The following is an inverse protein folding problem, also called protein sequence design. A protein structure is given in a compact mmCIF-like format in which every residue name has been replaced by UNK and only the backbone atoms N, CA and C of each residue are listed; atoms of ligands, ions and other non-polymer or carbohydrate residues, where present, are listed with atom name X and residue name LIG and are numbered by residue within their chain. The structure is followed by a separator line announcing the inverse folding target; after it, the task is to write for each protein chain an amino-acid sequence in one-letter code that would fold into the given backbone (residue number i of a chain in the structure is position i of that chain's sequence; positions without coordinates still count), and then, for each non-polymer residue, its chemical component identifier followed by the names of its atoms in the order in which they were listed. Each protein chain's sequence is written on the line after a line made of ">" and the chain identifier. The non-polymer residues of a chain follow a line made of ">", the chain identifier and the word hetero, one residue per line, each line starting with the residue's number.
data_IF_905823725863
#
_entry.id   IF_905823725863
#
_cell.length_a   1.000
_cell.length_b   1.000
_cell.length_c   1.000
_cell.angle_alpha   90.00
_cell.angle_beta   90.00
_cell.angle_gamma   90.00
#
_symmetry.space_group_name_H-M   'P 1'
#
loop_
_entity.id
_entity.type
_entity.pdbx_description
1 polymer ?
#
# COMPACT_ATOMS: atom_id res chain seq x y z
N UNK A 1 -9.31 -91.02 -15.08
CA UNK A 1 -9.40 -89.47 -15.74
C UNK A 1 -9.73 -88.94 -14.40
N UNK A 2 -8.89 -88.19 -13.78
CA UNK A 2 -9.31 -87.06 -12.65
C UNK A 2 -7.95 -85.89 -12.60
N UNK A 3 -6.64 -86.28 -12.66
CA UNK A 3 -5.79 -85.08 -12.30
C UNK A 3 -5.87 -83.91 -13.46
N UNK A 4 -6.52 -84.22 -14.81
CA UNK A 4 -7.02 -82.70 -15.14
C UNK A 4 -7.77 -81.93 -14.40
N UNK A 5 -8.71 -82.54 -14.19
CA UNK A 5 -10.04 -81.41 -13.69
C UNK A 5 -9.25 -80.71 -12.35
N UNK A 6 -8.28 -81.19 -11.69
CA UNK A 6 -8.16 -80.77 -10.32
C UNK A 6 -6.57 -79.45 -10.31
N UNK A 7 -6.13 -79.46 -11.70
CA UNK A 7 -4.95 -78.71 -12.25
C UNK A 7 -5.91 -77.21 -12.70
N UNK A 8 -6.73 -77.75 -13.96
CA UNK A 8 -7.73 -76.61 -14.34
C UNK A 8 -8.48 -75.30 -13.22
N UNK A 9 -8.71 -76.41 -11.97
CA UNK A 9 -9.55 -75.37 -10.86
C UNK A 9 -8.56 -74.99 -9.91
N UNK A 10 -7.50 -75.72 -9.67
CA UNK A 10 -6.42 -74.32 -8.89
C UNK A 10 -6.18 -73.11 -9.63
N UNK A 11 -6.14 -73.05 -11.46
CA UNK A 11 -5.67 -72.59 -12.25
C UNK A 11 -6.46 -70.98 -11.98
N UNK A 12 -7.77 -71.52 -12.42
CA UNK A 12 -9.13 -70.73 -12.08
C UNK A 12 -8.78 -69.65 -11.02
N UNK A 13 -8.54 -70.62 -9.96
CA UNK A 13 -8.91 -70.13 -8.78
C UNK A 13 -7.27 -69.04 -8.30
N UNK A 14 -6.29 -69.15 -8.81
CA UNK A 14 -5.01 -68.38 -9.04
C UNK A 14 -5.43 -67.12 -9.94
N UNK A 15 -6.33 -66.73 -10.73
CA UNK A 15 -6.66 -66.59 -11.59
C UNK A 15 -7.72 -65.69 -11.00
N UNK A 16 -8.71 -66.07 -10.21
CA UNK A 16 -9.47 -65.37 -9.75
C UNK A 16 -8.74 -64.15 -8.51
N UNK A 17 -8.12 -64.95 -7.91
CA UNK A 17 -7.25 -64.53 -6.74
C UNK A 17 -6.42 -62.88 -7.39
N UNK A 18 -5.61 -62.99 -8.57
CA UNK A 18 -5.05 -62.00 -9.36
C UNK A 18 -6.38 -61.07 -9.53
N UNK A 19 -7.02 -61.08 -10.22
CA UNK A 19 -8.37 -60.10 -10.87
C UNK A 19 -8.68 -59.84 -9.93
N UNK A 20 -8.91 -60.32 -8.30
CA UNK A 20 -9.59 -59.41 -6.89
C UNK A 20 -8.41 -58.68 -5.98
N UNK A 21 -7.24 -59.11 -6.38
CA UNK A 21 -5.92 -58.16 -6.41
C UNK A 21 -5.94 -56.83 -7.24
N UNK A 22 -6.07 -57.14 -8.62
CA UNK A 22 -6.41 -55.92 -9.05
C UNK A 22 -7.29 -55.13 -9.47
N UNK A 23 -8.68 -55.71 -8.58
CA UNK A 23 -9.74 -54.68 -8.25
C UNK A 23 -9.72 -53.69 -7.25
N UNK A 24 -9.16 -54.88 -6.06
CA UNK A 24 -9.06 -54.08 -4.89
C UNK A 24 -7.62 -52.86 -5.15
N UNK A 25 -6.75 -53.16 -6.27
CA UNK A 25 -6.06 -51.80 -6.10
C UNK A 25 -6.59 -50.85 -7.38
N UNK A 26 -7.19 -51.30 -7.59
CA UNK A 26 -8.06 -49.99 -8.52
C UNK A 26 -8.97 -49.27 -7.99
N UNK A 27 -9.83 -49.88 -6.91
CA UNK A 27 -10.82 -49.53 -6.02
C UNK A 27 -9.91 -48.61 -5.30
N UNK A 28 -8.81 -49.17 -4.68
CA UNK A 28 -7.91 -47.83 -3.87
C UNK A 28 -7.64 -46.52 -4.60
N UNK A 29 -7.11 -46.74 -6.10
CA UNK A 29 -6.54 -46.43 -6.45
C UNK A 29 -8.38 -44.84 -6.90
N UNK A 30 -8.71 -45.40 -7.07
CA UNK A 30 -9.89 -44.29 -7.24
C UNK A 30 -10.61 -43.94 -6.23
N UNK A 31 -10.27 -44.38 -4.39
CA UNK A 31 -10.44 -43.42 -3.29
C UNK A 31 -9.48 -42.66 -3.33
N UNK A 32 -8.40 -42.62 -3.57
CA UNK A 32 -7.30 -41.74 -3.36
C UNK A 32 -7.40 -40.91 -4.59
N UNK A 33 -8.21 -40.83 -5.49
CA UNK A 33 -8.12 -39.72 -6.53
C UNK A 33 -9.30 -38.50 -6.24
N UNK A 34 -10.29 -39.72 -5.49
CA UNK A 34 -11.79 -38.49 -4.91
C UNK A 34 -11.46 -38.24 -3.78
N UNK A 35 -10.43 -38.53 -3.25
CA UNK A 35 -9.76 -37.41 -2.08
C UNK A 35 -8.97 -36.63 -2.14
N UNK A 36 -8.16 -36.21 -3.29
CA UNK A 36 -7.47 -35.53 -3.89
C UNK A 36 -8.12 -34.32 -4.25
N UNK A 37 -9.25 -34.78 -5.55
CA UNK A 37 -10.11 -33.65 -5.99
C UNK A 37 -11.11 -33.19 -5.20
N UNK A 38 -11.25 -33.65 -3.99
CA UNK A 38 -12.06 -32.84 -2.86
C UNK A 38 -11.00 -32.23 -2.15
N UNK A 39 -10.15 -32.20 -2.03
CA UNK A 39 -9.02 -31.24 -1.50
C UNK A 39 -8.82 -30.26 -2.46
N UNK A 40 -8.94 -30.60 -3.71
CA UNK A 40 -8.71 -29.43 -4.97
C UNK A 40 -9.95 -28.28 -4.81
N UNK A 41 -11.24 -29.26 -4.64
CA UNK A 41 -12.25 -28.48 -4.93
C UNK A 41 -11.99 -27.25 -3.60
N UNK A 42 -11.62 -27.78 -2.39
CA UNK A 42 -11.68 -26.65 -1.00
C UNK A 42 -10.59 -25.82 -1.72
N UNK A 43 -9.60 -26.09 -2.03
CA UNK A 43 -8.42 -25.17 -2.83
C UNK A 43 -9.24 -24.10 -3.43
N UNK A 44 -9.89 -24.55 -4.47
CA UNK A 44 -10.59 -23.73 -6.05
C UNK A 44 -11.85 -23.03 -5.42
N UNK A 45 -12.67 -23.50 -4.10
CA UNK A 45 -13.75 -22.93 -3.78
C UNK A 45 -12.87 -21.59 -2.96
N UNK A 46 -12.18 -21.37 -1.77
CA UNK A 46 -11.44 -20.34 -1.26
C UNK A 46 -10.77 -19.53 -2.26
N UNK A 47 -10.46 -19.86 -3.49
CA UNK A 47 -9.32 -18.94 -4.10
C UNK A 47 -11.22 -18.24 -4.86
N UNK A 48 -12.02 -18.73 -5.27
CA UNK A 48 -13.20 -17.91 -5.25
C UNK A 48 -14.09 -17.16 -5.12
N UNK A 49 -14.05 -17.20 -3.23
CA UNK A 49 -14.38 -16.44 -2.10
C UNK A 49 -13.08 -15.12 -2.00
N UNK A 50 -12.44 -15.75 -2.44
CA UNK A 50 -11.33 -14.82 -2.47
C UNK A 50 -11.34 -13.56 -3.50
N UNK A 51 -11.69 -14.14 -4.54
CA UNK A 51 -11.79 -13.24 -5.74
C UNK A 51 -13.04 -12.25 -5.82
N UNK A 52 -14.41 -12.94 -5.09
CA UNK A 52 -15.62 -12.03 -5.04
C UNK A 52 -15.68 -11.36 -4.34
N UNK A 53 -14.41 -11.69 -3.00
CA UNK A 53 -14.04 -10.46 -1.71
C UNK A 53 -13.77 -8.96 -2.53
N UNK A 54 -12.50 -9.57 -3.03
CA UNK A 54 -11.85 -8.49 -3.75
C UNK A 54 -12.87 -7.90 -5.11
N UNK A 55 -13.70 -8.23 -5.75
CA UNK A 55 -14.95 -7.59 -6.55
C UNK A 55 -15.48 -6.93 -5.88
N UNK A 56 -15.78 -6.99 -4.75
CA UNK A 56 -17.07 -6.09 -3.89
C UNK A 56 -15.86 -4.99 -3.48
N UNK A 57 -14.54 -5.43 -2.96
CA UNK A 57 -14.10 -4.35 -2.44
C UNK A 57 -13.43 -3.15 -3.83
N UNK A 58 -13.34 -3.69 -4.71
CA UNK A 58 -13.42 -2.86 -5.76
C UNK A 58 -14.75 -2.02 -6.08
N UNK A 59 -15.94 -2.85 -5.92
CA UNK A 59 -17.14 -2.29 -6.37
C UNK A 59 -17.56 -0.83 -5.46
N UNK A 60 -17.11 -1.31 -4.02
CA UNK A 60 -17.12 -0.24 -3.01
C UNK A 60 -16.47 1.10 -3.20
N UNK A 61 -14.93 0.97 -3.24
CA UNK A 61 -14.00 1.82 -4.21
C UNK A 61 -14.56 2.69 -5.12
N UNK A 62 -14.96 2.13 -6.42
CA UNK A 62 -15.83 2.47 -7.53
C UNK A 62 -17.24 3.54 -7.10
N UNK A 63 -18.06 3.25 -5.87
CA UNK A 63 -18.93 3.63 -5.61
C UNK A 63 -18.70 5.04 -4.98
N UNK A 64 -17.61 4.84 -3.72
CA UNK A 64 -16.84 5.88 -3.33
C UNK A 64 -16.53 7.16 -4.26
N UNK A 65 -15.65 6.57 -5.02
CA UNK A 65 -14.88 7.92 -6.15
C UNK A 65 -16.25 8.61 -6.94
N UNK A 66 -17.44 7.61 -7.36
CA UNK A 66 -18.31 8.45 -8.46
C UNK A 66 -19.08 8.93 -7.09
N UNK A 67 -19.33 8.91 -5.81
CA UNK A 67 -19.70 10.01 -4.71
C UNK A 67 -18.95 11.12 -4.84
N UNK A 68 -18.11 11.17 -4.64
CA UNK A 68 -16.74 11.97 -4.34
C UNK A 68 -16.76 13.54 -5.78
N UNK A 69 -16.92 12.88 -7.12
CA UNK A 69 -17.08 13.24 -8.54
C UNK A 69 -18.39 13.93 -8.09
N UNK A 70 -19.44 13.33 -7.66
CA UNK A 70 -20.92 14.48 -7.32
C UNK A 70 -20.43 15.38 -6.54
N UNK A 71 -20.21 15.17 -5.37
CA UNK A 71 -19.64 16.12 -4.61
C UNK A 71 -18.91 17.35 -5.10
N UNK A 72 -17.82 17.04 -5.45
CA UNK A 72 -17.18 18.32 -6.22
C UNK A 72 -18.22 18.65 -7.31
N UNK A 73 -18.75 18.17 -8.34
CA UNK A 73 -19.45 18.96 -9.10
C UNK A 73 -20.77 19.38 -8.19
N UNK A 74 -21.06 19.42 -7.46
CA UNK A 74 -21.55 20.19 -6.34
C UNK A 74 -21.49 21.77 -6.02
N UNK A 75 -19.95 21.31 -5.48
CA UNK A 75 -18.97 22.25 -5.25
C UNK A 75 -18.27 22.97 -6.38
N UNK A 76 -18.12 22.66 -7.73
CA UNK A 76 -17.96 23.28 -8.72
C UNK A 76 -19.21 24.61 -9.11
N UNK A 77 -20.59 24.05 -9.42
CA UNK A 77 -21.58 24.56 -9.17
C UNK A 77 -22.13 25.74 -8.25
N UNK A 78 -21.65 25.56 -6.94
CA UNK A 78 -21.18 26.17 -5.55
C UNK A 78 -20.81 27.80 -6.04
N UNK A 79 -19.56 27.55 -6.12
CA UNK A 79 -17.95 28.22 -6.64
C UNK A 79 -18.92 29.16 -7.88
N UNK A 80 -19.16 28.17 -9.13
CA UNK A 80 -19.81 29.51 -10.05
C UNK A 80 -20.80 30.17 -9.73
N UNK A 81 -22.41 29.54 -9.11
CA UNK A 81 -22.86 30.79 -8.08
C UNK A 81 -22.24 31.73 -7.51
N UNK A 82 -21.48 31.67 -6.84
CA UNK A 82 -21.01 32.53 -5.81
C UNK A 82 -20.09 33.53 -6.73
N UNK A 83 -19.50 33.05 -8.08
CA UNK A 83 -18.42 34.04 -8.30
C UNK A 83 -19.49 34.53 -9.68
N UNK A 84 -21.36 33.98 -10.12
CA UNK A 84 -21.99 34.97 -10.80
C UNK A 84 -22.30 36.64 -10.39
N UNK A 85 -22.70 35.87 -9.00
CA UNK A 85 -22.69 37.11 -8.03
C UNK A 85 -21.82 37.88 -7.86
N UNK A 86 -20.63 38.01 -7.75
CA UNK A 86 -19.76 38.43 -7.56
C UNK A 86 -19.34 39.67 -8.60
N UNK A 87 -19.72 39.56 -9.58
CA UNK A 87 -20.02 40.33 -10.82
C UNK A 87 -21.14 40.82 -11.08
N UNK A 88 -21.81 41.62 -10.16
CA UNK A 88 -22.98 42.24 -9.80
C UNK A 88 -21.94 43.87 -9.20
N UNK A 89 -22.01 44.86 -10.16
CA UNK A 89 -21.58 46.17 -8.96
C UNK A 89 -21.88 46.40 -8.00
N UNK A 90 -22.64 46.74 -7.53
CA UNK A 90 -23.09 47.40 -6.19
C UNK A 90 -22.31 46.84 -5.11
N UNK A 91 -21.87 45.17 -5.05
CA UNK A 91 -21.34 44.79 -3.50
C UNK A 91 -19.89 44.86 -3.18
N UNK A 92 -19.09 44.90 -4.53
CA UNK A 92 -17.54 45.39 -4.42
C UNK A 92 -17.35 46.31 -3.83
N UNK A 93 -17.88 47.32 -3.27
CA UNK A 93 -17.14 48.35 -2.21
C UNK A 93 -17.83 48.22 -0.79
N UNK A 94 -18.77 47.41 -0.63
CA UNK A 94 -18.92 47.21 0.93
C UNK A 94 -18.29 46.16 1.47
N UNK A 95 -17.07 45.29 0.57
CA UNK A 95 -16.53 43.96 1.08
C UNK A 95 -15.27 44.29 1.65
N UNK A 96 -14.61 45.89 0.87
CA UNK A 96 -13.83 45.76 1.24
C UNK A 96 -12.98 46.58 2.37
N UNK A 97 -14.04 47.65 2.69
CA UNK A 97 -14.11 47.89 3.94
C UNK A 97 -14.08 47.33 5.52
N UNK A 98 -15.05 46.34 5.14
CA UNK A 98 -15.03 44.93 6.61
C UNK A 98 -13.50 43.99 6.31
N UNK A 99 -13.08 44.06 5.35
CA UNK A 99 -11.62 43.27 5.30
C UNK A 99 -10.84 43.76 5.88
N UNK A 100 -10.82 45.46 5.86
CA UNK A 100 -10.03 46.34 6.99
C UNK A 100 -10.02 46.26 8.35
N UNK A 101 -11.12 45.87 8.56
CA UNK A 101 -11.47 45.84 9.76
C UNK A 101 -11.13 44.81 11.02
N UNK A 102 -11.15 43.28 9.97
CA UNK A 102 -10.84 42.62 10.43
C UNK A 102 -9.14 41.57 10.45
N UNK A 103 -8.80 42.35 9.93
CA UNK A 103 -7.13 42.42 9.68
C UNK A 103 -6.28 42.34 10.94
N UNK A 104 -6.72 42.75 12.26
CA UNK A 104 -5.88 42.70 13.50
C UNK A 104 -6.32 41.78 14.45
N UNK A 105 -7.64 40.27 14.11
CA UNK A 105 -7.89 39.09 15.19
C UNK A 105 -7.14 37.91 14.57
N UNK A 106 -7.16 37.64 13.78
CA UNK A 106 -6.34 35.90 13.02
C UNK A 106 -5.34 35.73 12.84
N UNK A 107 -4.20 35.99 13.56
CA UNK A 107 -2.75 35.41 13.58
C UNK A 107 -2.48 34.28 14.33
N UNK A 108 -3.57 33.18 14.03
CA UNK A 108 -3.18 31.85 14.21
C UNK A 108 -3.74 30.35 12.97
N UNK A 109 -3.83 30.77 12.02
CA UNK A 109 -4.31 29.37 11.27
C UNK A 109 -2.61 29.39 10.57
N UNK A 110 -1.85 27.75 10.37
CA UNK A 110 -1.03 27.45 9.80
C UNK A 110 -0.81 28.18 8.65
N UNK A 111 0.69 28.64 8.52
CA UNK A 111 1.25 28.79 7.06
C UNK A 111 0.92 27.44 6.27
N UNK A 112 0.33 27.91 5.15
CA UNK A 112 0.46 27.20 3.83
C UNK A 112 2.07 27.01 3.13
N UNK A 113 2.99 26.01 3.40
CA UNK A 113 4.25 26.66 2.76
C UNK A 113 3.72 26.61 1.61
N UNK A 114 3.81 27.67 0.49
CA UNK A 114 3.57 27.81 -0.47
C UNK A 114 4.29 26.81 -1.28
N UNK A 115 4.24 26.32 -2.45
CA UNK A 115 4.96 25.41 -3.08
C UNK A 115 5.63 26.54 -3.87
N UNK A 116 6.69 26.38 -3.79
CA UNK A 116 8.00 27.53 -4.30
C UNK A 116 8.19 26.44 -5.67
N UNK A 117 7.07 26.48 -6.79
CA UNK A 117 7.57 25.99 -8.08
C UNK A 117 8.25 27.06 -8.49
N UNK A 118 9.60 26.55 -8.61
CA UNK A 118 11.00 26.98 -9.30
C UNK A 118 10.07 27.25 -11.16
N UNK A 119 10.20 28.48 -11.60
CA UNK A 119 10.09 28.56 -12.88
C UNK A 119 11.02 27.21 -13.86
N UNK A 120 10.21 26.52 -15.19
CA UNK A 120 11.09 25.84 -16.18
C UNK A 120 10.66 24.57 -15.68
N UNK A 121 9.73 23.70 -15.56
CA UNK A 121 8.98 23.44 -17.29
C UNK A 121 7.48 23.85 -17.08
N UNK A 122 7.20 24.59 -18.32
CA UNK A 122 5.41 24.42 -18.60
C UNK A 122 5.43 23.62 -19.89
N UNK A 123 5.43 22.39 -20.06
CA UNK A 123 4.36 21.73 -20.83
C UNK A 123 2.71 21.99 -20.93
N UNK A 124 2.61 22.90 -21.64
CA UNK A 124 1.05 22.99 -22.21
C UNK A 124 0.68 22.19 -22.62
N UNK A 125 -0.36 20.79 -22.26
CA UNK A 125 -1.02 20.34 -23.53
C UNK A 125 -1.54 21.19 -24.80
N UNK A 126 -2.20 20.54 -25.91
CA UNK A 126 -2.88 20.84 -26.81
C UNK A 126 -4.43 21.82 -26.78
N UNK A 127 -4.65 21.42 -25.18
CA UNK A 127 -5.66 22.19 -24.35
C UNK A 127 -5.36 23.70 -23.45
N UNK A 128 -4.32 23.90 -23.75
CA UNK A 128 -3.88 25.25 -22.70
C UNK A 128 -4.04 24.99 -21.59
N UNK A 129 -4.49 23.87 -20.86
CA UNK A 129 -4.29 23.91 -19.68
C UNK A 129 -2.87 23.10 -19.05
N UNK A 130 -2.66 24.01 -17.61
CA UNK A 130 -1.18 23.79 -17.26
C UNK A 130 -1.35 22.54 -16.41
N UNK A 131 -1.35 21.07 -17.21
CA UNK A 131 -1.01 20.22 -16.49
C UNK A 131 0.13 19.95 -15.63
N UNK A 132 0.52 20.33 -14.36
CA UNK A 132 1.84 19.81 -14.13
C UNK A 132 1.69 18.23 -14.20
N UNK A 133 2.58 17.93 -14.19
CA UNK A 133 3.46 16.84 -14.46
C UNK A 133 4.03 16.40 -12.97
N UNK A 134 2.98 15.40 -12.49
CA UNK A 134 3.51 15.51 -11.11
C UNK A 134 5.28 14.70 -11.15
N UNK A 135 6.17 15.45 -10.59
CA UNK A 135 7.72 14.90 -10.79
C UNK A 135 7.82 13.88 -10.06
N UNK A 136 7.88 12.62 -10.99
CA UNK A 136 8.57 11.32 -10.23
C UNK A 136 9.73 11.19 -9.72
N UNK A 137 10.26 11.02 -8.71
CA UNK A 137 11.51 10.67 -8.10
C UNK A 137 11.58 9.60 -7.71
N UNK A 138 12.53 8.65 -8.27
CA UNK A 138 13.34 7.49 -7.36
C UNK A 138 13.17 6.91 -6.21
N UNK A 139 13.73 8.36 -5.51
CA UNK A 139 14.18 8.35 -3.83
C UNK A 139 13.73 9.56 -3.22
N UNK A 140 13.50 10.09 -1.66
CA UNK A 140 13.46 10.64 -1.36
C UNK A 140 15.10 11.39 -1.13
N UNK A 141 16.31 10.66 -1.41
CA UNK A 141 17.57 10.72 -1.94
C UNK A 141 17.95 12.07 -3.14
N UNK A 142 16.75 11.09 -4.22
CA UNK A 142 17.10 12.10 -5.41
C UNK A 142 16.19 13.29 -5.48
N UNK A 143 15.51 13.60 -4.47
CA UNK A 143 14.43 14.89 -4.47
C UNK A 143 15.47 16.24 -4.51
N UNK A 144 15.01 17.15 -5.70
CA UNK A 144 16.03 18.29 -6.03
C UNK A 144 16.01 19.13 -5.30
N UNK A 145 14.74 19.54 -4.43
CA UNK A 145 14.41 20.70 -3.56
C UNK A 145 15.08 20.52 -2.12
N UNK A 146 15.15 19.28 -2.05
CA UNK A 146 16.26 18.91 -0.70
C UNK A 146 15.07 19.61 0.54
N UNK A 147 13.36 19.58 0.42
CA UNK A 147 12.69 20.12 1.11
C UNK A 147 11.48 18.75 1.89
N UNK A 148 11.79 19.02 2.90
CA UNK A 148 10.70 17.88 3.44
C UNK A 148 9.02 17.92 2.59
N UNK A 149 8.72 16.82 2.52
CA UNK A 149 6.74 17.34 2.33
C UNK A 149 6.86 15.46 1.64
N UNK A 150 5.87 15.86 0.59
CA UNK A 150 4.69 14.89 -0.05
C UNK A 150 5.38 14.64 -1.35
N UNK A 151 5.84 13.49 -1.70
CA UNK A 151 6.77 13.29 -3.08
C UNK A 151 6.21 12.31 -3.55
N UNK A 152 5.59 12.02 -5.18
CA UNK A 152 5.22 11.44 -5.91
C UNK A 152 6.32 10.44 -6.24
N UNK A 153 6.58 8.88 -5.41
CA UNK A 153 7.81 7.99 -5.27
C UNK A 153 7.61 6.98 -6.48
N UNK A 154 8.90 6.47 -6.88
CA UNK A 154 8.65 5.24 -8.25
C UNK A 154 9.74 5.08 -8.33
N UNK A 155 10.19 3.86 -7.06
CA UNK A 155 11.96 3.49 -7.06
C UNK A 155 12.20 2.69 -7.84
N UNK A 156 11.24 2.00 -9.04
CA UNK A 156 11.88 1.35 -10.55
C UNK A 156 10.99 1.68 -10.97
N UNK A 157 11.63 1.01 -12.81
CA UNK A 157 10.54 1.46 -13.73
C UNK A 157 9.21 1.39 -13.79
N UNK A 158 9.14 -0.28 -12.76
CA UNK A 158 7.84 -1.44 -13.54
C UNK A 158 7.21 -1.04 -11.73
N UNK A 159 7.35 -0.22 -11.11
CA UNK A 159 6.84 -0.09 -9.89
C UNK A 159 5.61 0.93 -10.35
N UNK A 160 4.37 0.64 -9.71
CA UNK A 160 3.45 1.88 -9.79
C UNK A 160 3.82 2.85 -8.60
N UNK A 161 3.54 4.06 -9.29
CA UNK A 161 4.04 5.29 -8.42
C UNK A 161 2.99 5.52 -6.88
N UNK A 162 3.90 5.89 -5.92
CA UNK A 162 2.90 6.03 -4.66
C UNK A 162 3.34 7.46 -4.19
N UNK A 163 2.48 8.03 -2.89
CA UNK A 163 3.02 9.12 -2.53
C UNK A 163 3.43 8.78 -1.15
N UNK A 164 5.00 9.15 -1.00
CA UNK A 164 5.70 9.28 0.04
C UNK A 164 6.01 10.79 0.88
N UNK A 165 6.37 10.39 2.07
CA UNK A 165 6.59 11.62 3.04
C UNK A 165 8.56 11.30 3.03
N UNK A 166 9.17 12.36 1.97
CA UNK A 166 10.58 12.75 2.46
C UNK A 166 11.16 13.58 3.14
N UNK A 167 11.66 13.57 4.28
CA UNK A 167 12.33 13.96 5.61
C UNK A 167 14.06 14.19 5.25
N UNK A 168 13.79 15.64 4.96
CA UNK A 168 15.04 16.28 4.37
C UNK A 168 16.39 17.19 5.21
N UNK A 169 15.57 16.90 6.43
CA UNK A 169 16.43 18.04 7.23
C UNK A 169 17.42 17.33 8.25
N UNK A 170 16.62 16.31 8.82
CA UNK A 170 17.32 15.40 9.41
C UNK A 170 18.20 14.45 9.10
N UNK A 171 19.56 14.08 9.95
CA UNK A 171 20.33 13.16 9.56
C UNK A 171 21.08 13.13 8.11
N UNK A 172 20.88 14.36 7.70
CA UNK A 172 21.34 14.95 6.07
C UNK A 172 20.69 14.46 4.77
N UNK A 173 19.47 14.07 5.50
CA UNK A 173 18.32 14.40 4.64
C UNK A 173 18.25 12.98 3.75
N UNK A 174 17.07 12.96 2.78
CA UNK A 174 16.86 11.96 1.98
C UNK A 174 15.61 10.49 2.33
N UNK A 175 15.92 10.88 3.33
CA UNK A 175 14.38 9.96 4.81
C UNK A 175 13.13 9.92 3.54
N UNK A 176 13.01 8.84 3.52
CA UNK A 176 11.28 7.90 3.53
C UNK A 176 10.87 7.34 4.39
N UNK A 177 10.09 8.08 4.92
CA UNK A 177 9.38 7.47 6.57
C UNK A 177 8.04 6.83 6.02
N UNK A 178 8.24 5.70 6.28
CA UNK A 178 7.62 4.59 6.15
C UNK A 178 6.64 4.11 7.25
N UNK A 179 6.98 4.64 8.34
CA UNK A 179 5.59 4.93 9.41
C UNK A 179 6.18 6.05 10.16
N UNK A 180 4.94 6.51 10.69
CA UNK A 180 5.08 8.07 11.70
C UNK A 180 3.61 7.71 12.65
N UNK A 181 4.14 8.21 14.15
CA UNK A 181 3.05 8.24 15.31
C UNK A 181 3.65 9.23 15.98
N UNK A 182 2.42 10.07 16.49
CA UNK A 182 2.26 11.19 17.74
C UNK A 182 0.94 11.44 18.13
N UNK A 183 -0.05 11.10 17.93
CA UNK A 183 -1.01 11.37 18.58
C UNK A 183 -2.09 10.08 18.56
N UNK A 184 -2.19 9.04 18.19
CA UNK A 184 -3.02 8.18 18.14
C UNK A 184 -4.39 8.47 17.08
N UNK A 185 -4.00 9.21 16.69
CA UNK A 185 -5.12 9.31 15.41
C UNK A 185 -5.58 7.93 14.63
N UNK A 186 -4.61 7.69 14.07
CA UNK A 186 -4.84 6.34 13.73
C UNK A 186 -4.85 4.87 14.47
N UNK A 187 -5.20 3.56 14.33
CA UNK A 187 -5.43 2.61 14.82
C UNK A 187 -4.47 1.59 13.96
N UNK A 188 -3.60 0.92 14.69
CA UNK A 188 -2.67 0.19 14.07
C UNK A 188 -2.85 -1.10 14.43
N UNK A 189 -3.60 -1.49 15.15
CA UNK A 189 -4.23 -3.15 14.93
C UNK A 189 -5.00 -3.65 14.21
N UNK A 190 -4.27 -3.57 12.83
CA UNK A 190 -4.88 -4.08 11.71
C UNK A 190 -4.67 -5.70 10.76
N UNK A 191 -5.31 -6.15 10.46
CA UNK A 191 -5.18 -7.19 9.61
C UNK A 191 -3.57 -7.33 8.87
N UNK A 192 -3.97 -8.41 7.85
CA UNK A 192 -2.52 -8.59 7.27
C UNK A 192 -2.53 -7.24 5.77
N UNK A 193 -3.60 -7.68 5.47
CA UNK A 193 -3.71 -6.95 4.05
C UNK A 193 -3.83 -5.52 4.11
N UNK A 194 -4.28 -4.84 5.65
CA UNK A 194 -3.98 -3.43 5.47
C UNK A 194 -3.06 -3.38 5.76
N UNK A 195 -1.57 -4.08 6.68
CA UNK A 195 -0.04 -4.01 6.68
C UNK A 195 0.55 -4.12 5.20
N UNK A 196 -0.09 -5.46 4.42
CA UNK A 196 0.37 -5.35 3.14
C UNK A 196 0.62 -4.20 2.55
N UNK A 197 -1.06 -3.43 2.02
CA UNK A 197 -1.23 -2.19 1.46
C UNK A 197 -0.83 -1.23 2.12
N UNK A 198 -0.46 -0.97 3.08
CA UNK A 198 -0.81 0.57 3.90
C UNK A 198 -2.19 1.03 4.19
N UNK A 199 -1.74 1.91 5.44
CA UNK A 199 -3.16 2.54 6.10
C UNK A 199 -2.71 4.27 6.70
N UNK A 200 -3.75 4.49 6.79
CA UNK A 200 -3.39 6.05 7.59
C UNK A 200 -3.04 7.21 6.33
N UNK A 201 -2.60 8.19 6.62
CA UNK A 201 -2.16 9.59 5.49
C UNK A 201 -0.96 9.58 5.82
N UNK A 202 -0.58 10.13 4.55
CA UNK A 202 0.92 10.45 4.83
C UNK A 202 0.62 12.22 5.42
N UNK A 203 -0.25 12.94 5.46
CA UNK A 203 -0.49 14.28 6.19
C UNK A 203 -0.63 13.76 7.92
N UNK A 204 -0.68 12.71 8.16
CA UNK A 204 -0.69 12.20 9.52
C UNK A 204 -0.23 11.12 10.30
N UNK A 205 -0.61 10.11 10.68
CA UNK A 205 -0.10 9.05 11.54
C UNK A 205 -0.49 8.01 9.79
N UNK A 206 0.76 7.34 9.63
CA UNK A 206 0.39 6.07 8.35
C UNK A 206 1.42 4.54 8.95
N UNK A 207 1.48 4.37 8.20
CA UNK A 207 1.73 3.11 7.66
C UNK A 207 2.07 2.68 6.39
N UNK A 208 2.91 2.75 5.07
CA UNK A 208 3.19 2.68 4.25
C UNK A 208 2.66 1.68 3.47
N UNK A 209 3.04 0.32 4.06
CA UNK A 209 2.64 -0.77 3.46
C UNK A 209 3.74 -1.50 3.47
N UNK A 210 3.39 -2.93 3.56
CA UNK A 210 4.90 -3.78 3.35
C UNK A 210 5.14 -4.20 2.10
N UNK A 211 4.50 -4.19 0.93
CA UNK A 211 4.37 -4.80 -0.18
C UNK A 211 5.76 -3.42 -1.19
N UNK A 212 5.44 -2.40 -0.55
CA UNK A 212 5.91 -0.78 -0.69
C UNK A 212 7.33 -1.10 -0.26
N UNK A 213 7.34 -1.34 0.93
CA UNK A 213 8.57 -1.24 1.88
C UNK A 213 9.66 -2.54 1.08
N UNK A 214 9.50 -3.79 1.08
CA UNK A 214 9.98 -4.56 0.14
C UNK A 214 10.56 -4.30 -1.43
N UNK A 215 9.65 -3.75 -2.21
CA UNK A 215 10.07 -3.14 -3.41
C UNK A 215 11.58 -2.05 -3.50
N UNK A 216 11.34 -1.12 -2.28
CA UNK A 216 11.61 -0.22 -1.96
C UNK A 216 13.44 -1.07 -1.66
N UNK A 217 13.11 -1.41 -1.04
CA UNK A 217 14.55 -2.35 0.05
C UNK A 217 15.19 -3.36 -1.11
N UNK A 218 14.35 -3.84 -1.62
CA UNK A 218 14.60 -4.82 -2.90
C UNK A 218 14.98 -4.29 -4.04
N UNK A 219 15.30 -2.83 -4.33
CA UNK A 219 16.13 -1.97 -5.24
C UNK A 219 17.12 -1.57 -5.14
N UNK A 220 17.41 -1.48 -3.91
CA UNK A 220 18.73 -1.32 -3.49
C UNK A 220 19.08 -1.24 -2.05
N UNK A 221 20.04 -1.07 -1.86
CA UNK A 221 20.25 -1.21 -0.34
C UNK A 221 20.08 -0.10 0.81
N UNK A 222 19.10 0.20 1.63
CA UNK A 222 18.86 0.91 2.36
C UNK A 222 19.43 0.81 3.88
N UNK A 223 19.36 1.68 4.43
CA UNK A 223 19.84 1.85 6.25
C UNK A 223 18.24 2.56 6.59
N UNK A 224 18.17 1.57 7.79
CA UNK A 224 16.71 2.18 8.73
C UNK A 224 17.17 2.82 10.00
N UNK A 225 16.35 4.05 9.65
CA UNK A 225 16.72 5.28 11.34
C UNK A 225 14.92 5.04 12.09
N UNK A 226 15.16 4.70 13.14
CA UNK A 226 13.94 4.91 14.35
C UNK A 226 14.03 5.80 15.32
N UNK A 227 13.14 7.23 15.04
CA UNK A 227 13.18 8.22 15.96
C UNK A 227 12.08 8.17 17.05
N UNK A 228 12.33 8.57 18.12
CA UNK A 228 11.58 7.79 19.24
C UNK A 228 11.70 9.11 20.56
N UNK A 229 10.38 9.52 20.50
CA UNK A 229 9.97 10.79 21.78
C UNK A 229 9.63 10.32 22.57
N UNK A 230 9.66 10.37 24.12
CA UNK A 230 8.94 9.81 24.89
C UNK A 230 8.05 11.13 25.45
N UNK A 231 6.95 10.69 26.32
CA UNK A 231 5.69 11.71 26.61
C UNK A 231 6.87 13.18 27.65
N UNK A 232 7.68 13.24 28.25
CA UNK A 232 8.61 13.99 28.74
C UNK A 232 9.01 14.53 27.48
N UNK A 233 9.51 14.62 26.19
CA UNK A 233 9.59 14.91 25.49
C UNK A 233 11.02 14.54 25.52
N UNK A 234 11.78 13.60 25.54
CA UNK A 234 12.96 13.12 25.84
C UNK A 234 13.22 12.03 24.20
N UNK A 235 13.79 12.88 23.42
CA UNK A 235 14.26 11.80 22.76
C UNK A 235 15.55 10.73 22.10
N UNK A 236 15.22 9.95 21.52
CA UNK A 236 16.17 8.85 21.26
C UNK A 236 16.18 8.29 19.37
N UNK A 237 17.45 7.63 19.08
CA UNK A 237 17.20 6.92 18.47
C UNK A 237 18.29 5.88 17.97
N UNK A 238 17.16 4.65 16.90
CA UNK A 238 17.95 4.20 16.67
C UNK A 238 18.68 4.03 14.91
N UNK A 239 19.58 3.51 14.83
CA UNK A 239 19.81 3.72 12.99
C UNK A 239 20.68 2.44 13.08
N UNK A 240 20.39 1.33 12.11
CA UNK A 240 21.04 0.48 11.15
C UNK A 240 21.58 0.68 9.70
N UNK A 241 22.63 0.13 9.52
CA UNK A 241 23.47 0.11 8.18
C UNK A 241 22.89 -0.39 7.23
N UNK A 242 22.57 -1.27 7.43
CA UNK A 242 21.26 -1.87 6.45
C UNK A 242 20.01 -2.36 6.55
N UNK A 243 18.71 -2.69 5.85
CA UNK A 243 17.75 -3.02 6.32
C UNK A 243 16.78 -3.69 5.05
N UNK A 244 16.87 -4.67 4.99
CA UNK A 244 15.77 -5.32 4.08
C UNK A 244 14.54 -6.19 4.52
N UNK A 245 13.33 -6.42 3.92
CA UNK A 245 12.34 -7.67 4.34
C UNK A 245 11.98 -8.06 2.88
N UNK A 246 11.82 -9.33 3.15
CA UNK A 246 11.31 -10.27 2.13
C UNK A 246 10.03 -9.84 1.29
N UNK A 247 9.62 -10.89 0.34
CA UNK A 247 8.79 -10.75 -0.38
C UNK A 247 7.60 -10.92 0.62
N UNK A 248 5.77 -10.79 0.23
CA UNK A 248 5.42 -11.83 0.58
C UNK A 248 5.11 -13.17 0.87
N UNK A 249 5.85 -14.23 0.03
CA UNK A 249 6.27 -15.08 -0.46
C UNK A 249 6.96 -15.57 0.87
N UNK A 250 7.79 -15.00 1.48
CA UNK A 250 8.35 -14.79 2.45
C UNK A 250 8.20 -13.86 3.96
N UNK A 251 6.78 -13.36 3.67
CA UNK A 251 6.19 -13.57 4.67
C UNK A 251 6.72 -11.77 5.34
N UNK A 252 7.00 -11.26 4.97
CA UNK A 252 7.99 -9.91 4.85
C UNK A 252 9.19 -9.89 5.66
N UNK A 253 9.75 -11.19 5.87
CA UNK A 253 10.61 -11.45 7.15
C UNK A 253 11.83 -10.64 6.97
N UNK A 254 12.30 -9.90 8.14
CA UNK A 254 13.59 -9.38 7.97
C UNK A 254 14.81 -10.07 7.35
N UNK A 255 15.49 -10.06 6.16
CA UNK A 255 16.23 -10.19 5.23
C UNK A 255 17.84 -10.18 6.14
N UNK A 256 17.52 -8.50 5.91
CA UNK A 256 19.14 -8.18 6.61
C UNK A 256 18.74 -6.76 7.68
N UNK A 257 19.82 -7.09 8.50
CA UNK A 257 19.81 -6.26 9.52
C UNK A 257 21.16 -5.81 9.98
N UNK A 258 21.75 -4.20 9.70
CA UNK A 258 23.11 -3.69 9.73
C UNK A 258 23.63 -3.24 10.93
N UNK A 259 24.53 -3.05 11.12
CA UNK A 259 25.41 -2.55 12.14
C UNK A 259 24.69 -1.45 12.85
N UNK A 260 24.13 -1.63 14.46
CA UNK A 260 23.28 -0.85 15.43
C UNK A 260 24.38 0.67 15.56
N UNK A 261 23.58 1.65 15.93
CA UNK A 261 24.22 2.81 15.93
C UNK A 261 23.22 3.63 16.44
N UNK A 262 22.96 4.08 18.18
CA UNK A 262 21.99 4.65 18.55
C UNK A 262 22.23 5.03 20.10
N UNK A 263 21.46 5.72 20.54
CA UNK A 263 20.35 6.39 22.10
C UNK A 263 19.51 5.49 22.21
N UNK A 264 18.86 4.91 21.32
CA UNK A 264 17.45 4.26 21.57
C UNK A 264 17.70 2.85 22.38
N UNK A 265 19.26 1.93 22.20
CA UNK A 265 19.40 0.78 23.13
C UNK A 265 19.23 -0.20 21.43
N UNK A 266 19.80 -1.17 21.68
CA UNK A 266 19.43 -2.12 20.49
C UNK A 266 17.88 -3.22 20.60
N UNK A 267 17.14 -3.44 19.94
CA UNK A 267 15.75 -3.82 20.55
C UNK A 267 15.40 -4.43 19.17
N UNK A 268 15.71 -4.54 18.25
CA UNK A 268 15.49 -5.58 17.03
C UNK A 268 16.02 -6.53 17.16
#
# INVERSE_FOLDING_TARGET
>A
GDERNVTDSILEGLEYKTLTAKLDYLQHKLTVMDYSLKEDRVIIDRRLAYQEAISEGILAVMKRMSNNLVDLTGAINQLRSISNNCTTPPQKHQWNQTITEQKGNYHECYMPQVIHVSREDQLKDSSGLAVSRAVLVRSCKEEPSKRTGKYWIKPTEHDEPFLGYCEQTSFGGGWLVFQYRFNGSVDFNRDWVAYRNGFGSVDGEFWLGLERLHRITAAQIHELLVELKDFSGKYKYARYSVFKIGSEVEQYSLKMLGVYAGTAGDSL
#
